data_IF_743649481964
#
_entry.id   IF_743649481964
#
_cell.length_a   1.000
_cell.length_b   1.000
_cell.length_c   1.000
_cell.angle_alpha   90.00
_cell.angle_beta   90.00
_cell.angle_gamma   90.00
#
_symmetry.space_group_name_H-M   'P 1'
#
loop_
_entity.id
_entity.type
_entity.pdbx_description
1 polymer ?
#
# COMPACT_ATOMS: atom_id res chain seq x y z
N UNK A 1 -5.68 12.22 -2.21
CA UNK A 1 -4.37 11.47 -3.59
C UNK A 1 -4.68 10.02 -3.94
N UNK A 2 -4.28 9.83 -5.17
CA UNK A 2 -4.40 8.50 -5.65
C UNK A 2 -3.16 8.13 -6.23
N UNK A 3 -2.17 6.78 -6.09
CA UNK A 3 -1.53 6.34 -6.63
C UNK A 3 -1.62 5.13 -7.34
N UNK A 4 -0.47 5.04 -8.00
CA UNK A 4 -0.72 3.74 -9.03
C UNK A 4 0.07 2.68 -8.87
N UNK A 5 -0.29 1.39 -8.66
CA UNK A 5 -0.18 0.27 -8.29
C UNK A 5 2.03 0.43 -8.84
N UNK A 6 2.08 0.69 -9.84
CA UNK A 6 3.43 0.42 -9.88
C UNK A 6 4.47 1.90 -8.93
N UNK A 7 4.07 2.77 -9.10
CA UNK A 7 4.82 3.57 -7.76
C UNK A 7 4.44 3.39 -6.42
N UNK A 8 3.25 2.47 -6.06
CA UNK A 8 3.47 1.95 -4.62
C UNK A 8 4.26 0.98 -4.51
N UNK A 9 4.66 0.07 -5.67
CA UNK A 9 5.31 -0.91 -5.57
C UNK A 9 6.69 -0.40 -5.65
N UNK A 10 7.38 0.91 -6.39
CA UNK A 10 8.51 1.22 -5.75
C UNK A 10 8.97 2.03 -5.08
N UNK A 11 7.78 2.42 -4.42
CA UNK A 11 8.31 2.86 -2.93
C UNK A 11 8.79 2.08 -1.80
N UNK A 12 7.57 0.71 -2.08
CA UNK A 12 8.13 -0.25 -1.15
C UNK A 12 9.07 -0.94 -1.62
N UNK A 13 9.39 -1.05 -2.61
CA UNK A 13 10.97 -1.46 -2.70
C UNK A 13 12.08 -0.33 -2.45
N UNK A 14 11.70 1.03 -2.01
CA UNK A 14 12.74 1.76 -1.86
C UNK A 14 13.10 1.91 -0.42
N UNK A 15 11.69 1.79 0.54
CA UNK A 15 11.34 2.06 1.81
C UNK A 15 11.97 0.64 2.48
N UNK A 16 11.83 -0.30 2.01
CA UNK A 16 12.05 -1.57 2.00
C UNK A 16 13.64 -1.76 2.20
N UNK A 17 14.47 -1.24 1.15
CA UNK A 17 16.11 -1.86 0.31
C UNK A 17 16.07 -3.03 -0.08
N UNK A 18 14.49 -3.53 -0.37
CA UNK A 18 14.75 -4.75 -0.92
C UNK A 18 15.07 -5.01 -2.47
N UNK A 19 15.48 -6.40 -2.76
CA UNK A 19 16.23 -6.43 -4.24
C UNK A 19 15.21 -6.89 -5.05
N UNK A 20 13.69 -7.32 -4.86
CA UNK A 20 12.94 -7.58 -5.47
C UNK A 20 12.27 -6.86 -6.89
N UNK A 21 12.31 -7.55 -7.94
CA UNK A 21 11.72 -7.08 -9.52
C UNK A 21 10.63 -6.75 -9.43
N UNK A 22 10.29 -5.71 -10.04
CA UNK A 22 8.52 -5.24 -10.42
C UNK A 22 8.35 -6.29 -12.03
N UNK A 23 7.31 -7.26 -11.87
CA UNK A 23 7.15 -8.18 -12.88
C UNK A 23 5.34 -7.08 -13.33
N UNK A 24 5.30 -7.24 -14.81
CA UNK A 24 4.20 -7.41 -14.83
C UNK A 24 3.16 -8.43 -15.18
N UNK A 25 2.18 -8.27 -14.52
CA UNK A 25 1.14 -9.43 -15.09
C UNK A 25 -0.23 -9.03 -15.66
N UNK A 26 -0.76 -10.25 -16.55
CA UNK A 26 -2.03 -9.66 -17.06
C UNK A 26 -3.26 -9.44 -15.87
N UNK A 27 -4.17 -8.33 -15.61
CA UNK A 27 -5.26 -8.03 -14.97
C UNK A 27 -6.38 -8.61 -14.79
N UNK A 28 -6.12 -9.16 -13.42
CA UNK A 28 -7.66 -9.94 -13.01
C UNK A 28 -9.07 -9.42 -13.92
N UNK A 29 -9.74 -10.01 -14.65
CA UNK A 29 -10.91 -9.38 -15.14
C UNK A 29 -11.72 -8.83 -13.45
N UNK A 30 -11.79 -8.87 -12.39
CA UNK A 30 -13.09 -8.29 -11.39
C UNK A 30 -12.12 -7.33 -11.29
N UNK A 31 -10.78 -6.73 -11.37
CA UNK A 31 -9.71 -5.92 -11.29
C UNK A 31 -10.38 -4.39 -11.46
N UNK A 32 -11.14 -3.28 -10.95
CA UNK A 32 -11.18 -1.96 -11.02
C UNK A 32 -9.77 -1.19 -11.55
N UNK A 33 -10.07 -0.63 -12.55
CA UNK A 33 -8.97 0.14 -13.06
C UNK A 33 -8.16 1.15 -12.09
N UNK A 34 -9.33 2.05 -12.01
CA UNK A 34 -9.10 3.06 -10.71
C UNK A 34 -10.41 3.09 -9.39
N UNK A 35 -8.97 3.36 -8.69
CA UNK A 35 -10.27 3.42 -7.40
C UNK A 35 -10.10 4.68 -6.20
N UNK A 36 -11.36 5.42 -6.71
CA UNK A 36 -11.12 6.83 -5.96
C UNK A 36 -12.37 7.36 -4.63
N UNK A 37 -12.51 6.55 -3.74
CA UNK A 37 -13.42 7.25 -2.85
C UNK A 37 -13.41 8.28 -2.65
N UNK A 38 -14.88 8.95 -2.50
CA UNK A 38 -15.51 9.87 -2.24
C UNK A 38 -15.73 10.39 -0.38
N UNK A 39 -15.12 10.97 0.20
CA UNK A 39 -15.58 11.25 1.80
C UNK A 39 -16.16 12.30 2.11
N UNK A 40 -16.87 12.65 1.54
CA UNK A 40 -17.49 14.04 1.11
C UNK A 40 -18.86 13.68 2.66
N UNK A 41 -19.34 12.73 2.25
CA UNK A 41 -20.00 12.32 3.61
C UNK A 41 -19.57 12.42 5.19
N UNK A 42 -18.87 11.54 4.88
CA UNK A 42 -17.82 11.40 6.09
C UNK A 42 -17.21 12.87 6.77
N UNK A 43 -16.91 13.42 6.21
CA UNK A 43 -16.67 15.08 6.42
C UNK A 43 -17.76 15.63 7.16
N UNK A 44 -18.98 16.06 6.16
CA UNK A 44 -19.85 16.49 6.74
C UNK A 44 -20.86 15.54 7.96
N UNK A 45 -20.62 14.81 7.92
CA UNK A 45 -21.49 14.22 9.27
C UNK A 45 -20.22 13.85 10.26
N UNK A 46 -19.33 13.51 9.86
CA UNK A 46 -18.45 12.85 11.20
C UNK A 46 -17.31 13.82 11.67
N UNK A 47 -17.00 15.32 10.67
CA UNK A 47 -16.09 15.70 11.10
C UNK A 47 -15.14 14.68 10.88
N UNK A 48 -14.72 13.94 9.89
CA UNK A 48 -13.46 12.85 9.57
C UNK A 48 -12.85 12.98 7.87
N UNK A 49 -11.46 13.10 8.42
CA UNK A 49 -10.70 13.00 7.11
C UNK A 49 -9.28 12.28 7.19
N UNK A 50 -8.86 11.42 6.34
CA UNK A 50 -7.16 11.18 6.48
C UNK A 50 -6.79 12.00 6.94
N UNK A 51 -5.88 11.46 7.95
CA UNK A 51 -5.05 12.64 8.85
C UNK A 51 -3.06 12.27 8.62
N UNK A 52 -3.18 10.51 8.43
CA UNK A 52 -2.19 10.10 7.76
C UNK A 52 -1.45 9.69 6.41
N UNK A 53 -0.34 10.50 6.21
CA UNK A 53 0.09 11.00 4.83
C UNK A 53 0.41 9.08 4.51
N UNK A 54 0.69 8.85 3.51
CA UNK A 54 0.79 7.67 2.99
C UNK A 54 2.24 7.12 2.96
N UNK A 55 3.38 8.21 3.50
CA UNK A 55 4.26 7.47 3.56
C UNK A 55 4.79 7.56 4.84
N UNK A 56 3.99 7.75 5.67
CA UNK A 56 3.99 7.88 7.61
C UNK A 56 3.17 6.26 6.92
N UNK A 57 2.28 5.84 7.15
CA UNK A 57 1.31 4.55 7.08
C UNK A 57 2.34 3.69 6.39
N UNK A 58 3.04 3.14 5.16
CA UNK A 58 3.66 2.42 4.59
C UNK A 58 5.00 2.07 5.75
N UNK A 59 5.63 3.54 6.11
CA UNK A 59 6.75 3.29 6.93
C UNK A 59 6.42 2.70 8.67
N UNK A 60 4.75 2.37 9.04
CA UNK A 60 4.54 1.80 9.85
C UNK A 60 3.90 0.53 9.50
N UNK A 61 3.40 0.33 8.56
CA UNK A 61 3.53 -1.12 8.26
C UNK A 61 4.76 -2.06 7.95
N UNK A 62 5.84 -1.44 7.46
CA UNK A 62 7.04 -1.87 7.41
C UNK A 62 7.77 -2.58 8.48
N UNK A 63 7.39 -1.09 9.26
CA UNK A 63 8.40 -1.92 10.80
C UNK A 63 7.50 -2.46 11.42
N UNK A 64 6.36 -2.48 11.62
CA UNK A 64 5.61 -3.68 12.31
C UNK A 64 5.80 -4.72 11.80
N UNK A 65 6.16 -5.51 10.39
CA UNK A 65 6.57 -6.44 9.75
C UNK A 65 7.75 -6.87 9.86
N UNK A 66 8.71 -5.63 10.00
CA UNK A 66 10.03 -6.07 10.72
C UNK A 66 10.15 -6.65 11.92
N UNK A 67 9.31 -6.14 12.93
CA UNK A 67 8.98 -6.60 14.26
C UNK A 67 7.93 -8.22 14.56
N UNK A 68 7.26 -8.42 13.29
CA UNK A 68 6.96 -9.97 13.53
C UNK A 68 6.97 -10.57 12.21
N UNK A 69 8.66 -11.15 12.27
CA UNK A 69 9.15 -12.20 11.36
C UNK A 69 8.01 -12.94 11.20
N UNK A 70 7.53 -14.04 12.06
CA UNK A 70 6.61 -14.73 12.53
C UNK A 70 5.62 -15.09 11.61
N UNK A 71 4.99 -13.87 11.06
CA UNK A 71 4.31 -13.33 10.12
C UNK A 71 4.49 -13.69 8.36
N UNK A 72 5.68 -13.84 8.45
CA UNK A 72 6.37 -13.56 7.11
C UNK A 72 6.78 -15.12 7.19
N UNK A 73 5.64 -16.15 6.63
CA UNK A 73 6.18 -17.58 5.83
C UNK A 73 6.58 -17.26 4.75
N UNK A 74 7.93 -16.85 4.76
CA UNK A 74 8.66 -17.34 2.98
C UNK A 74 9.12 -18.77 3.57
N UNK A 75 8.29 -19.36 2.92
CA UNK A 75 8.73 -20.87 2.51
C UNK A 75 10.05 -20.34 1.27
N UNK A 76 11.48 -20.88 1.42
CA UNK A 76 12.61 -20.96 0.90
C UNK A 76 12.70 -21.08 -0.57
N UNK A 77 12.51 -20.21 -1.29
CA UNK A 77 12.32 -20.53 -2.88
C UNK A 77 13.67 -21.17 -2.75
#
# INVERSE_FOLDING_TARGET
>A
HEISMVDLARWIIELTGSSSAIEFIPRPVDDPEVRRPDASLARSVLDWQPVVPIEVGLKHTIDWFREHPELVDVEPA
#
